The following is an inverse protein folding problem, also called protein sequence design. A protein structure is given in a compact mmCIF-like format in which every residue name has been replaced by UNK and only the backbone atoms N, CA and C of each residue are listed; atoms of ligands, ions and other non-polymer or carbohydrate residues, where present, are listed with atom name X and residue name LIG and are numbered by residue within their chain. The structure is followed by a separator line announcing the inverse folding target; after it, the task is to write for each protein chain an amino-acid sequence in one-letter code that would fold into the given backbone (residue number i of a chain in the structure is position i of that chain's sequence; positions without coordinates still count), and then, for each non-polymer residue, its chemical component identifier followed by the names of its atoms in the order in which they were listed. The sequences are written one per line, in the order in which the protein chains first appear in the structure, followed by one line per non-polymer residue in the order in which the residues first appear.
data_IF_811904713706
#
_entry.id   IF_811904713706
#
_cell.length_a   1.000
_cell.length_b   1.000
_cell.length_c   1.000
_cell.angle_alpha   90.00
_cell.angle_beta   90.00
_cell.angle_gamma   90.00
#
_symmetry.space_group_name_H-M   'P 1'
#
loop_
_entity.id
_entity.type
_entity.pdbx_description
1 polymer ?
#
# COMPACT_ATOMS: atom_id res chain seq x y z
N UNK A 1 1.23 33.88 -79.45
CA UNK A 1 0.46 35.66 -79.38
C UNK A 1 -0.61 34.91 -78.68
N UNK A 2 -1.52 35.03 -77.64
CA UNK A 2 -1.03 36.17 -76.42
C UNK A 2 -1.66 35.58 -74.48
N UNK A 3 -1.37 35.94 -73.68
CA UNK A 3 -0.67 36.62 -72.99
C UNK A 3 -1.03 36.37 -71.75
N UNK A 4 0.16 36.26 -70.67
CA UNK A 4 0.23 36.79 -69.35
C UNK A 4 -1.52 35.96 -68.41
N UNK A 5 -1.49 36.24 -66.96
CA UNK A 5 -0.48 35.90 -65.76
C UNK A 5 -0.40 34.63 -64.94
N UNK A 6 0.25 34.13 -64.00
CA UNK A 6 1.08 34.55 -63.01
C UNK A 6 0.52 33.90 -61.35
N UNK A 7 0.90 33.45 -60.40
CA UNK A 7 2.74 34.17 -60.26
C UNK A 7 3.13 32.46 -59.42
N UNK A 8 4.43 32.54 -59.36
CA UNK A 8 5.86 32.03 -58.87
C UNK A 8 5.58 30.68 -57.80
N UNK A 9 6.24 29.67 -58.24
CA UNK A 9 6.64 28.92 -57.48
C UNK A 9 8.10 28.98 -57.80
N UNK A 10 9.00 29.21 -56.76
CA UNK A 10 10.89 29.58 -57.03
C UNK A 10 11.48 28.49 -56.06
N UNK A 11 11.94 27.73 -57.22
CA UNK A 11 13.00 26.42 -56.35
C UNK A 11 14.22 27.34 -56.09
N UNK A 12 14.94 26.81 -54.99
CA UNK A 12 16.08 27.10 -54.85
C UNK A 12 17.02 25.98 -54.37
N UNK A 13 18.18 25.19 -55.20
CA UNK A 13 19.08 24.65 -54.94
C UNK A 13 19.85 24.76 -53.95
N UNK A 14 19.81 23.79 -52.79
CA UNK A 14 21.22 23.79 -51.84
C UNK A 14 22.04 22.43 -51.99
N UNK A 15 23.14 22.69 -51.89
CA UNK A 15 24.07 21.89 -52.35
C UNK A 15 24.00 20.74 -50.97
N UNK A 16 24.25 19.43 -51.73
CA UNK A 16 24.28 18.57 -50.07
C UNK A 16 25.77 18.86 -49.60
N UNK A 17 26.04 19.69 -48.62
CA UNK A 17 27.22 19.14 -47.20
C UNK A 17 27.35 18.04 -46.89
N UNK A 18 27.97 17.30 -46.85
CA UNK A 18 27.89 15.95 -46.41
C UNK A 18 28.44 16.70 -44.70
N UNK A 19 28.38 17.05 -43.96
CA UNK A 19 28.13 17.46 -42.46
C UNK A 19 27.92 15.87 -41.77
N UNK A 20 29.16 15.03 -42.19
CA UNK A 20 29.75 13.52 -41.10
C UNK A 20 29.56 13.94 -39.86
N UNK A 21 28.16 13.75 -38.87
CA UNK A 21 28.29 14.35 -37.76
C UNK A 21 29.10 12.85 -36.76
N UNK A 22 29.79 13.02 -36.87
CA UNK A 22 30.90 11.80 -35.87
C UNK A 22 30.03 11.98 -34.45
N UNK A 23 29.44 11.20 -34.38
CA UNK A 23 29.08 10.73 -33.04
C UNK A 23 30.56 10.59 -32.02
N UNK A 24 31.15 11.73 -31.69
CA UNK A 24 32.15 11.56 -30.81
C UNK A 24 32.14 10.60 -29.13
N UNK A 25 31.73 9.37 -29.81
CA UNK A 25 31.97 8.22 -28.78
C UNK A 25 33.44 8.74 -27.75
N UNK A 26 33.09 9.97 -26.56
CA UNK A 26 33.49 9.98 -26.06
C UNK A 26 34.43 9.29 -24.40
N UNK A 27 35.75 8.57 -24.98
CA UNK A 27 36.34 7.70 -23.77
C UNK A 27 36.48 8.62 -22.60
N UNK A 28 35.53 8.88 -22.39
CA UNK A 28 35.60 9.05 -20.64
C UNK A 28 35.88 8.10 -19.78
N UNK A 29 37.05 8.05 -18.92
CA UNK A 29 38.06 6.58 -18.50
C UNK A 29 38.66 6.97 -17.14
N UNK A 30 37.94 8.44 -16.75
CA UNK A 30 38.93 8.65 -15.34
C UNK A 30 38.39 9.21 -14.59
N UNK A 31 36.45 10.03 -14.89
CA UNK A 31 36.16 11.02 -13.94
C UNK A 31 35.42 10.06 -12.67
N UNK A 32 35.30 9.12 -12.78
CA UNK A 32 34.36 8.03 -12.04
C UNK A 32 35.33 8.32 -10.50
N UNK A 33 34.54 8.37 -9.59
CA UNK A 33 35.23 7.70 -8.33
C UNK A 33 35.30 6.48 -8.01
N UNK A 34 36.71 5.81 -7.67
CA UNK A 34 37.18 4.56 -7.53
C UNK A 34 36.67 3.91 -6.22
N UNK A 35 36.35 4.59 -5.31
CA UNK A 35 35.89 3.71 -4.39
C UNK A 35 34.59 4.60 -3.77
N UNK A 36 33.28 3.32 -3.09
CA UNK A 36 31.93 3.92 -3.07
C UNK A 36 31.52 3.54 -1.07
N UNK A 37 31.36 4.31 -0.36
CA UNK A 37 30.99 4.57 1.03
C UNK A 37 28.89 3.51 0.51
N UNK A 38 28.92 3.05 1.42
CA UNK A 38 27.22 2.55 1.56
C UNK A 38 27.46 2.67 3.25
N UNK A 39 26.06 3.23 3.42
CA UNK A 39 25.98 3.76 4.45
C UNK A 39 24.87 2.07 5.01
N UNK A 40 24.48 2.32 6.58
CA UNK A 40 24.32 1.32 6.92
C UNK A 40 23.50 1.80 8.62
N UNK A 41 22.25 2.35 8.52
CA UNK A 41 21.56 2.05 9.70
C UNK A 41 20.90 0.87 10.30
N UNK A 42 21.34 0.74 11.21
CA UNK A 42 20.66 -0.96 11.44
C UNK A 42 20.34 -1.73 12.88
N UNK A 43 19.53 -2.40 13.28
CA UNK A 43 18.71 -2.79 14.65
C UNK A 43 19.98 -2.68 15.00
N UNK A 44 20.40 -4.46 14.65
CA UNK A 44 21.54 -5.41 15.92
C UNK A 44 22.98 -5.22 15.12
N UNK A 45 24.06 -6.12 16.36
CA UNK A 45 25.14 -6.39 15.94
C UNK A 45 25.65 -7.42 14.48
N UNK A 46 24.25 -8.26 14.33
CA UNK A 46 24.26 -9.50 13.69
C UNK A 46 24.05 -8.96 12.17
N UNK A 47 22.74 -7.74 11.99
CA UNK A 47 22.75 -7.48 10.85
C UNK A 47 24.03 -6.41 10.50
N UNK A 48 24.68 -5.81 11.50
CA UNK A 48 25.79 -4.72 10.93
C UNK A 48 27.06 -5.95 10.26
N UNK A 49 27.00 -7.07 11.20
CA UNK A 49 27.96 -8.06 10.82
C UNK A 49 27.91 -8.64 9.10
N UNK A 50 26.60 -9.09 8.88
CA UNK A 50 26.01 -9.43 7.95
C UNK A 50 25.89 -8.47 6.71
N UNK A 51 25.28 -7.07 6.68
CA UNK A 51 25.98 -6.07 5.98
C UNK A 51 27.38 -6.15 5.47
N UNK A 52 28.33 -5.43 6.21
CA UNK A 52 29.85 -5.81 6.23
C UNK A 52 30.23 -6.84 5.16
N UNK A 53 29.81 -8.33 5.74
CA UNK A 53 30.01 -9.34 5.16
C UNK A 53 29.49 -9.55 3.34
N UNK A 54 28.17 -8.92 3.41
CA UNK A 54 27.52 -8.89 1.96
C UNK A 54 28.23 -7.66 1.13
N UNK A 55 29.43 -6.48 1.61
CA UNK A 55 29.45 -5.66 0.59
C UNK A 55 31.16 -5.79 0.64
N UNK A 56 31.70 -6.63 1.32
CA UNK A 56 32.97 -7.32 1.11
C UNK A 56 32.89 -8.59 0.05
N UNK A 57 31.44 -9.28 0.17
CA UNK A 57 32.11 -10.37 -1.12
C UNK A 57 31.15 -9.68 -2.03
N UNK A 58 30.36 -8.59 -2.05
CA UNK A 58 30.45 -7.47 -3.63
C UNK A 58 30.99 -7.35 -4.61
N UNK A 59 32.53 -6.74 -3.62
CA UNK A 59 33.45 -6.77 -4.58
C UNK A 59 34.42 -7.52 -5.25
N UNK A 60 33.90 -9.27 -5.05
CA UNK A 60 34.48 -9.92 -5.66
C UNK A 60 33.65 -10.43 -7.07
N UNK A 61 32.30 -9.68 -6.76
CA UNK A 61 31.67 -9.99 -8.22
C UNK A 61 31.34 -9.06 -9.25
N UNK A 62 32.03 -9.40 -10.70
CA UNK A 62 32.27 -8.75 -11.50
C UNK A 62 30.98 -8.54 -12.69
N UNK A 63 29.47 -9.42 -11.98
CA UNK A 63 28.18 -8.86 -12.67
C UNK A 63 28.15 -7.16 -11.97
N UNK A 64 28.36 -6.83 -10.69
CA UNK A 64 27.89 -5.99 -10.12
C UNK A 64 28.87 -4.85 -10.02
N UNK A 65 29.72 -5.26 -9.58
CA UNK A 65 31.48 -4.08 -9.34
C UNK A 65 32.56 -4.19 -10.83
N UNK A 66 32.03 -2.95 -11.57
CA UNK A 66 33.38 -2.78 -12.26
C UNK A 66 34.65 -3.11 -11.95
N UNK A 67 35.78 -3.51 -12.55
CA UNK A 67 37.32 -3.60 -12.26
C UNK A 67 37.88 -2.13 -12.02
N UNK A 68 38.34 -1.78 -10.92
CA UNK A 68 38.95 -0.82 -10.19
C UNK A 68 38.32 -0.09 -9.36
N UNK A 69 36.59 -0.73 -8.95
CA UNK A 69 35.80 -0.09 -8.36
C UNK A 69 36.04 -1.01 -7.10
N UNK A 70 35.75 -0.08 -5.52
CA UNK A 70 35.61 -1.23 -4.36
C UNK A 70 34.24 -0.09 -3.50
N UNK A 71 33.82 -1.07 -3.01
CA UNK A 71 32.77 -0.74 -1.92
C UNK A 71 33.29 -0.79 -0.50
N UNK A 72 32.89 -0.28 0.61
CA UNK A 72 33.21 -0.40 1.74
C UNK A 72 31.89 -0.01 2.28
N UNK A 73 31.25 -0.97 3.84
CA UNK A 73 30.48 -0.45 4.71
C UNK A 73 30.81 0.54 5.66
N UNK A 74 29.95 1.74 5.78
CA UNK A 74 29.72 2.21 7.35
C UNK A 74 28.70 2.09 8.19
N UNK A 75 28.86 1.46 9.38
CA UNK A 75 27.70 1.23 9.67
C UNK A 75 27.30 1.98 10.90
N UNK A 76 26.11 2.46 11.69
CA UNK A 76 25.41 2.75 12.82
C UNK A 76 24.68 2.23 13.28
N UNK A 77 24.16 1.96 14.44
CA UNK A 77 22.81 2.10 14.91
C UNK A 77 22.16 3.28 15.37
N UNK A 78 20.49 2.75 15.28
CA UNK A 78 19.71 3.64 15.46
C UNK A 78 19.59 4.43 17.16
N UNK A 79 20.08 5.33 17.32
CA UNK A 79 19.37 5.77 18.66
C UNK A 79 18.25 5.89 18.99
N UNK A 80 17.22 6.10 20.27
CA UNK A 80 16.44 6.22 20.66
C UNK A 80 15.52 7.56 20.74
N UNK A 81 16.99 8.30 20.85
CA UNK A 81 16.56 9.88 20.72
C UNK A 81 17.13 10.30 19.34
N UNK A 82 15.45 10.56 18.35
CA UNK A 82 15.66 10.73 17.32
C UNK A 82 16.96 12.08 16.75
N UNK A 83 16.86 13.35 17.39
CA UNK A 83 18.13 14.29 17.26
C UNK A 83 19.73 13.30 17.36
N UNK A 84 20.01 12.73 18.66
CA UNK A 84 21.58 11.61 18.22
C UNK A 84 21.47 10.72 17.06
N UNK A 85 20.71 10.16 16.71
CA UNK A 85 20.25 9.65 15.35
C UNK A 85 20.59 10.52 14.19
N UNK A 86 20.06 11.56 13.75
CA UNK A 86 20.58 12.95 12.73
C UNK A 86 21.95 12.85 13.52
N UNK A 87 22.06 13.71 13.98
CA UNK A 87 23.96 13.61 14.52
C UNK A 87 24.83 12.39 14.53
N UNK A 88 24.26 10.97 14.36
CA UNK A 88 25.18 9.66 14.34
C UNK A 88 24.96 10.02 12.68
N UNK A 89 24.16 10.15 11.68
CA UNK A 89 23.82 10.25 10.35
C UNK A 89 25.05 10.76 9.92
N UNK A 90 25.24 12.59 10.16
CA UNK A 90 25.95 13.14 9.95
C UNK A 90 27.55 12.66 9.78
N UNK A 91 27.61 12.75 11.04
CA UNK A 91 29.76 12.58 11.69
C UNK A 91 29.60 11.03 11.29
N UNK A 92 29.01 10.25 11.09
CA UNK A 92 29.84 8.80 10.81
C UNK A 92 29.53 8.26 9.55
N UNK A 93 28.34 8.91 8.27
CA UNK A 93 28.43 7.80 7.45
C UNK A 93 28.25 9.28 6.18
N UNK A 94 27.61 10.93 6.43
CA UNK A 94 27.97 11.75 5.67
C UNK A 94 29.37 11.92 5.69
N UNK A 95 29.50 12.36 6.82
CA UNK A 95 31.30 12.76 6.81
C UNK A 95 32.13 11.77 6.21
N UNK A 96 32.05 10.44 5.88
CA UNK A 96 32.28 9.50 5.18
C UNK A 96 32.22 8.97 3.73
N UNK A 97 31.28 10.09 3.10
CA UNK A 97 30.80 10.13 1.97
C UNK A 97 30.16 9.10 1.41
N UNK A 98 29.20 8.79 2.35
CA UNK A 98 28.41 7.19 1.83
C UNK A 98 27.15 7.70 0.49
N UNK A 99 27.32 7.15 -0.38
CA UNK A 99 26.03 7.34 -1.34
C UNK A 99 24.88 6.68 -1.50
N UNK A 100 24.53 5.90 -0.38
CA UNK A 100 23.16 5.58 -0.13
C UNK A 100 23.18 4.90 1.28
N UNK A 101 21.92 4.77 1.75
CA UNK A 101 22.12 4.60 3.29
C UNK A 101 21.08 3.46 3.01
N UNK A 102 21.27 2.31 3.59
CA UNK A 102 20.07 1.13 3.83
C UNK A 102 19.72 1.45 5.88
N UNK A 103 18.51 1.28 5.52
CA UNK A 103 17.89 1.83 7.24
C UNK A 103 17.26 0.49 7.52
N UNK A 104 16.90 -0.03 8.92
CA UNK A 104 16.65 -1.02 9.37
C UNK A 104 16.46 -0.86 10.78
N UNK A 105 15.09 -0.85 11.63
CA UNK A 105 14.65 -0.42 12.99
C UNK A 105 13.95 -2.03 13.68
N UNK A 106 13.68 -1.81 14.99
CA UNK A 106 12.87 -2.48 15.90
C UNK A 106 11.66 -2.02 15.58
N UNK A 107 10.92 -3.51 14.93
CA UNK A 107 9.86 -3.11 14.43
C UNK A 107 8.96 -3.57 15.69
N UNK A 108 9.57 -4.28 16.75
CA UNK A 108 8.45 -4.68 18.04
C UNK A 108 8.79 -3.52 19.37
N UNK A 109 9.50 -2.44 18.85
CA UNK A 109 9.82 -1.25 20.22
C UNK A 109 8.82 -0.02 19.84
N UNK A 110 8.40 0.05 18.59
CA UNK A 110 7.15 1.02 18.70
C UNK A 110 8.49 2.86 18.77
N UNK A 111 9.31 3.02 19.78
CA UNK A 111 10.29 3.91 20.15
C UNK A 111 10.85 4.34 18.72
N UNK A 112 11.10 3.43 17.50
CA UNK A 112 12.18 3.94 16.79
C UNK A 112 11.51 3.98 15.31
N UNK A 113 12.14 5.24 14.43
CA UNK A 113 11.10 5.69 13.29
C UNK A 113 12.56 5.98 12.30
N UNK A 114 12.22 5.51 11.04
CA UNK A 114 13.55 5.95 10.59
C UNK A 114 13.30 7.08 9.79
N UNK A 115 12.45 7.84 10.05
CA UNK A 115 12.37 9.18 9.85
C UNK A 115 13.34 9.90 10.08
N UNK A 116 13.94 9.73 10.94
CA UNK A 116 15.17 11.12 11.21
C UNK A 116 16.49 10.71 10.06
N UNK A 117 16.69 9.44 9.77
CA UNK A 117 17.43 9.05 8.69
C UNK A 117 17.24 9.70 7.30
N UNK A 118 15.75 9.74 7.23
CA UNK A 118 15.03 9.98 6.03
C UNK A 118 15.22 11.66 5.94
N UNK A 119 14.81 12.38 6.61
CA UNK A 119 15.10 13.83 6.43
C UNK A 119 16.35 14.44 6.08
N UNK A 120 17.39 13.82 7.33
CA UNK A 120 18.57 13.87 7.01
C UNK A 120 19.24 13.27 5.57
N UNK A 121 19.22 12.30 5.40
CA UNK A 121 20.04 12.11 3.82
C UNK A 121 18.86 12.60 2.96
N UNK A 122 17.70 13.14 3.13
CA UNK A 122 17.27 13.63 2.21
C UNK A 122 17.39 15.24 1.61
N UNK A 123 17.86 15.85 2.51
CA UNK A 123 18.27 17.05 2.49
C UNK A 123 19.37 17.24 1.59
N UNK A 124 20.36 16.00 1.47
CA UNK A 124 21.73 15.93 0.80
C UNK A 124 21.29 15.36 -0.07
N UNK A 125 19.95 15.00 -0.76
CA UNK A 125 19.66 13.78 -1.61
C UNK A 125 20.51 12.45 -1.98
N UNK A 126 20.95 12.23 -0.28
CA UNK A 126 21.14 10.96 -0.26
C UNK A 126 19.99 10.02 -0.72
N UNK A 127 20.19 8.95 -1.31
CA UNK A 127 19.25 8.08 -1.35
C UNK A 127 18.98 6.81 0.24
N UNK A 128 18.25 6.54 0.56
CA UNK A 128 17.82 6.00 1.68
C UNK A 128 16.82 4.75 1.34
N UNK A 129 17.65 3.32 1.25
CA UNK A 129 16.51 2.45 1.19
C UNK A 129 15.94 1.60 2.78
N UNK A 130 14.93 1.80 2.89
CA UNK A 130 14.03 1.32 4.11
C UNK A 130 14.02 -0.35 3.95
N UNK A 131 14.53 -1.41 4.94
CA UNK A 131 14.01 -2.74 4.55
C UNK A 131 13.06 -3.17 5.70
N UNK A 132 12.41 -2.38 6.70
CA UNK A 132 11.77 -3.13 7.77
C UNK A 132 10.37 -1.97 7.93
N UNK A 133 10.50 -1.06 7.26
CA UNK A 133 9.48 0.31 7.61
C UNK A 133 8.17 0.04 6.55
N UNK A 134 6.78 -0.09 6.97
CA UNK A 134 5.79 -0.22 6.33
C UNK A 134 4.22 0.80 6.10
N UNK A 135 5.21 1.51 6.95
CA UNK A 135 3.98 2.88 7.07
C UNK A 135 3.90 4.06 6.06
N UNK A 136 2.65 3.83 5.38
CA UNK A 136 2.22 5.18 4.12
C UNK A 136 2.80 5.78 3.92
N UNK A 137 3.43 6.69 5.20
CA UNK A 137 4.04 8.24 4.99
C UNK A 137 5.27 8.31 4.81
N UNK A 138 5.99 7.16 4.59
CA UNK A 138 7.40 6.90 3.51
C UNK A 138 7.09 7.06 2.21
N UNK A 139 6.03 6.33 1.59
CA UNK A 139 5.46 7.03 -0.07
C UNK A 139 5.28 8.26 -0.22
N UNK A 140 4.95 9.35 0.85
CA UNK A 140 5.08 10.68 0.15
C UNK A 140 6.35 11.26 -0.39
N UNK A 141 6.41 11.97 -1.38
CA UNK A 141 7.55 12.31 -2.10
C UNK A 141 7.52 14.00 -1.41
N UNK A 142 6.93 14.52 -1.26
CA UNK A 142 7.28 16.02 -0.82
C UNK A 142 7.79 15.76 1.03
N UNK A 143 7.84 15.38 1.22
CA UNK A 143 8.15 14.52 2.82
C UNK A 143 9.61 14.08 2.64
N UNK A 144 9.56 12.73 1.88
CA UNK A 144 10.85 11.70 2.06
C UNK A 144 11.08 11.38 0.47
N UNK A 145 11.72 12.40 0.18
CA UNK A 145 11.87 12.93 -1.47
C UNK A 145 13.16 12.02 -1.95
N UNK A 146 14.02 11.19 -0.96
CA UNK A 146 14.92 10.41 -1.34
C UNK A 146 14.37 9.10 -0.80
N UNK A 147 13.88 8.56 -0.23
CA UNK A 147 13.43 7.43 0.02
C UNK A 147 12.84 6.38 -0.80
N UNK A 148 13.43 5.31 -0.78
CA UNK A 148 12.57 4.16 -1.20
C UNK A 148 12.58 2.96 0.08
N UNK A 149 11.67 1.77 -0.77
CA UNK A 149 12.20 0.63 -0.16
C UNK A 149 11.58 -0.96 -0.08
N UNK A 150 12.59 -1.96 0.38
CA UNK A 150 12.34 -3.23 -0.10
C UNK A 150 11.12 -4.51 0.38
N UNK A 151 10.45 -3.66 1.71
CA UNK A 151 8.97 -4.14 2.21
C UNK A 151 8.35 -3.22 1.41
N UNK A 152 6.96 -3.99 0.83
CA UNK A 152 5.73 -3.16 0.04
C UNK A 152 4.92 -2.76 1.84
N UNK A 153 4.51 -1.70 1.62
CA UNK A 153 3.43 -0.32 2.60
C UNK A 153 2.34 -1.64 2.90
N UNK A 154 1.93 -1.14 3.97
CA UNK A 154 0.30 -1.55 4.32
C UNK A 154 -0.74 -1.45 3.36
N UNK A 155 -0.67 -0.33 2.56
CA UNK A 155 -1.52 -0.54 2.01
C UNK A 155 -1.93 -1.19 0.52
N UNK A 156 -0.42 -1.89 -0.12
CA UNK A 156 -0.20 -3.02 -1.22
C UNK A 156 -1.04 -3.98 -1.42
N UNK A 157 -1.66 -3.88 0.42
CA UNK A 157 -2.80 -5.26 0.41
C UNK A 157 -3.82 -5.31 -0.03
N UNK A 158 -4.20 -3.95 -0.28
CA UNK A 158 -5.66 -3.81 -1.42
C UNK A 158 -5.43 -4.55 -2.54
N UNK A 159 -4.35 -4.90 -3.31
CA UNK A 159 -4.18 -5.95 -4.58
C UNK A 159 -4.75 -7.09 -4.25
N UNK A 160 -4.39 -7.42 -2.78
CA UNK A 160 -4.22 -8.88 -2.76
C UNK A 160 -6.05 -8.76 -2.79
N UNK A 161 -6.46 -8.03 -2.18
CA UNK A 161 -8.06 -8.14 -1.08
C UNK A 161 -8.77 -8.05 -2.89
N UNK A 162 -8.87 -7.40 -3.46
CA UNK A 162 -8.83 -7.03 -5.26
C UNK A 162 -8.91 -8.69 -5.71
N UNK A 163 -7.57 -9.22 -6.03
CA UNK A 163 -7.90 -10.94 -6.61
C UNK A 163 -8.53 -11.61 -5.44
N UNK A 164 -8.38 -11.40 -4.21
CA UNK A 164 -9.20 -12.55 -3.56
C UNK A 164 -10.34 -12.35 -3.92
N UNK A 165 -11.38 -11.33 -3.99
CA UNK A 165 -12.60 -11.16 -4.15
C UNK A 165 -12.91 -11.36 -5.48
N UNK A 166 -11.88 -11.21 -6.49
CA UNK A 166 -12.63 -11.96 -7.76
C UNK A 166 -12.32 -13.29 -7.92
N UNK A 167 -11.28 -13.77 -7.28
CA UNK A 167 -11.08 -15.44 -7.04
C UNK A 167 -13.00 -15.78 -6.73
N UNK A 168 -13.33 -14.88 -5.86
CA UNK A 168 -14.22 -15.64 -4.83
C UNK A 168 -15.73 -15.08 -5.28
N UNK A 169 -15.51 -14.04 -6.64
CA UNK A 169 -17.08 -13.32 -7.22
C UNK A 169 -17.71 -12.58 -6.51
N UNK A 170 -17.04 -12.00 -5.03
CA UNK A 170 -17.60 -11.24 -4.26
C UNK A 170 -17.38 -9.51 -4.82
N UNK A 171 -18.98 -9.06 -5.14
CA UNK A 171 -19.20 -7.61 -6.12
C UNK A 171 -19.58 -6.57 -4.89
N UNK A 172 -19.74 -7.01 -4.03
CA UNK A 172 -20.00 -5.60 -2.87
C UNK A 172 -19.73 -6.23 -1.67
N UNK A 173 -18.62 -5.39 -1.10
CA UNK A 173 -17.76 -4.98 0.02
C UNK A 173 -18.59 -3.98 1.29
N UNK A 174 -18.07 -4.13 2.37
CA UNK A 174 -18.03 -3.19 3.77
C UNK A 174 -16.38 -2.89 3.94
N UNK A 175 -16.03 -1.84 3.77
CA UNK A 175 -14.75 -1.37 4.15
C UNK A 175 -14.38 -0.78 4.92
N UNK A 176 -13.74 -1.39 6.22
CA UNK A 176 -13.58 -1.06 7.48
C UNK A 176 -12.13 -0.18 7.64
N UNK A 177 -11.86 0.64 7.63
CA UNK A 177 -10.28 1.60 8.02
C UNK A 177 -10.41 2.18 9.47
N UNK A 178 -8.96 2.15 10.01
CA UNK A 178 -8.95 3.30 11.35
C UNK A 178 -8.20 5.06 10.08
N UNK A 179 -8.61 5.84 10.93
CA UNK A 179 -8.56 7.43 10.37
C UNK A 179 -7.08 7.53 10.45
N UNK A 180 -6.06 6.77 10.24
CA UNK A 180 -4.83 7.02 10.13
C UNK A 180 -4.05 7.09 8.94
N UNK A 181 -2.77 7.32 8.46
CA UNK A 181 -2.60 7.43 7.39
C UNK A 181 -2.44 6.18 6.14
N UNK A 182 -1.99 4.89 6.96
CA UNK A 182 -2.21 3.68 6.31
C UNK A 182 -4.04 3.43 5.92
N UNK A 183 -4.71 3.74 6.97
CA UNK A 183 -6.02 3.24 6.74
C UNK A 183 -6.95 3.82 5.60
N UNK A 184 -6.11 5.54 5.15
CA UNK A 184 -7.11 6.44 3.98
C UNK A 184 -5.94 5.85 2.80
N UNK A 185 -5.03 5.45 3.10
CA UNK A 185 -3.99 4.90 2.34
C UNK A 185 -4.43 3.35 1.42
N UNK A 186 -4.92 2.38 1.76
CA UNK A 186 -5.37 1.34 1.63
C UNK A 186 -7.17 1.49 0.84
N UNK A 187 -7.67 2.29 1.32
CA UNK A 187 -8.73 2.86 1.12
C UNK A 187 -8.55 3.53 -0.17
N UNK A 188 -7.99 4.29 -0.37
CA UNK A 188 -7.48 5.17 -1.68
C UNK A 188 -6.89 3.96 -2.80
N UNK A 189 -5.99 3.29 -2.71
CA UNK A 189 -5.48 2.44 -3.32
C UNK A 189 -6.41 1.31 -3.68
N UNK A 190 -7.62 0.56 -3.05
CA UNK A 190 -8.36 -0.17 -3.15
C UNK A 190 -9.53 0.67 -4.57
N UNK A 191 -10.19 1.63 -3.99
CA UNK A 191 -10.56 2.82 -5.08
C UNK A 191 -10.07 2.54 -6.84
N UNK A 192 -8.73 3.42 -6.13
CA UNK A 192 -7.91 3.30 -7.43
C UNK A 192 -7.69 1.92 -8.46
N UNK A 193 -7.70 1.50 -7.69
CA UNK A 193 -7.32 -0.13 -8.73
C UNK A 193 -8.57 -0.79 -8.86
N UNK A 194 -9.49 -1.05 -8.16
CA UNK A 194 -10.80 -1.33 -8.59
C UNK A 194 -11.51 -1.10 -10.30
N UNK A 195 -10.77 0.62 -9.83
CA UNK A 195 -11.45 1.29 -11.27
C UNK A 195 -10.29 1.61 -12.66
N UNK A 196 -9.19 1.10 -12.05
CA UNK A 196 -8.26 1.50 -13.43
C UNK A 196 -7.73 -0.34 -14.52
N UNK A 197 -8.31 -1.39 -13.70
CA UNK A 197 -7.57 -2.76 -13.40
C UNK A 197 -8.67 -3.39 -14.05
N UNK A 198 -10.05 -3.14 -13.96
CA UNK A 198 -11.01 -3.93 -14.35
C UNK A 198 -12.33 -3.03 -15.10
N UNK A 199 -11.92 -2.19 -16.75
CA UNK A 199 -12.70 -1.61 -17.28
C UNK A 199 -13.52 -2.39 -18.42
N UNK A 200 -13.11 -3.76 -18.33
CA UNK A 200 -13.65 -4.67 -19.44
C UNK A 200 -14.50 -6.18 -18.72
N UNK A 201 -14.77 -6.13 -17.33
CA UNK A 201 -15.03 -7.32 -16.38
C UNK A 201 -16.04 -6.49 -16.01
N UNK A 202 -17.09 -7.47 -15.89
CA UNK A 202 -18.36 -7.07 -15.34
C UNK A 202 -18.89 -7.60 -13.57
N UNK A 203 -17.62 -7.60 -13.49
CA UNK A 203 -17.11 -7.97 -12.20
C UNK A 203 -16.45 -6.89 -11.20
N UNK A 204 -17.10 -6.12 -11.06
CA UNK A 204 -16.42 -4.77 -10.76
C UNK A 204 -16.73 -4.91 -9.17
N UNK A 205 -15.26 -4.86 -8.22
CA UNK A 205 -15.98 -4.82 -6.91
C UNK A 205 -16.05 -3.84 -6.35
N UNK A 206 -17.80 -3.11 -5.85
CA UNK A 206 -18.64 -2.18 -5.48
C UNK A 206 -18.05 -2.30 -4.25
N UNK A 207 -17.54 -0.69 -3.40
CA UNK A 207 -18.05 -0.45 -2.09
C UNK A 207 -19.52 0.20 -1.51
N UNK A 208 -20.24 -1.07 -0.92
CA UNK A 208 -21.62 -0.32 -0.17
C UNK A 208 -21.25 0.08 0.73
N UNK A 209 -20.56 0.30 1.86
CA UNK A 209 -20.40 1.17 2.94
C UNK A 209 -18.82 1.19 3.22
N UNK A 210 -18.43 2.71 3.75
CA UNK A 210 -16.61 3.06 4.54
C UNK A 210 -17.13 2.98 5.66
N UNK A 211 -16.16 2.84 6.49
CA UNK A 211 -16.44 2.80 7.81
C UNK A 211 -14.90 3.18 8.03
N UNK A 212 -15.42 4.40 8.32
CA UNK A 212 -13.52 4.80 9.11
C UNK A 212 -13.53 4.88 10.54
N UNK A 213 -12.92 4.60 11.31
CA UNK A 213 -12.72 4.73 12.90
C UNK A 213 -11.69 5.69 13.52
N UNK A 214 -11.66 6.03 14.72
CA UNK A 214 -10.31 6.11 15.12
C UNK A 214 -9.69 5.61 16.03
N UNK A 215 -8.29 5.34 16.31
CA UNK A 215 -7.27 4.62 16.75
C UNK A 215 -7.50 4.65 18.09
N UNK A 216 -7.44 3.11 18.86
CA UNK A 216 -7.81 3.27 20.49
C UNK A 216 -9.24 2.96 20.61
N UNK A 217 -10.17 2.30 20.27
CA UNK A 217 -11.45 1.88 20.14
C UNK A 217 -11.90 1.34 21.91
N UNK A 218 -12.75 1.74 22.51
CA UNK A 218 -13.40 1.25 23.85
C UNK A 218 -14.29 0.00 23.49
N UNK A 219 -14.86 0.79 21.97
CA UNK A 219 -16.48 0.05 21.20
C UNK A 219 -16.36 -0.04 19.71
N UNK A 220 -16.41 -0.67 19.85
CA UNK A 220 -17.04 -0.42 17.76
C UNK A 220 -18.77 -0.89 17.22
N UNK A 221 -19.27 -1.21 18.82
CA UNK A 221 -20.93 -1.52 18.14
C UNK A 221 -21.86 -0.93 17.70
N UNK A 222 -21.53 0.52 17.48
CA UNK A 222 -22.54 1.55 16.76
C UNK A 222 -22.11 1.67 15.19
N UNK A 223 -21.23 1.63 14.92
CA UNK A 223 -20.49 1.15 13.50
C UNK A 223 -21.76 -0.27 13.00
N UNK A 224 -21.33 -1.61 14.31
CA UNK A 224 -21.82 -2.43 13.65
C UNK A 224 -22.95 -2.98 13.29
N UNK A 225 -24.20 -1.86 13.68
CA UNK A 225 -25.58 -1.19 14.08
C UNK A 225 -25.80 -1.11 12.48
N UNK A 226 -24.92 -0.29 11.93
CA UNK A 226 -25.20 0.45 10.63
C UNK A 226 -24.66 -0.28 9.92
N UNK A 227 -23.75 -0.99 9.49
CA UNK A 227 -23.06 -2.38 8.58
C UNK A 227 -24.23 -3.65 8.65
N UNK A 228 -25.25 -3.49 9.71
CA UNK A 228 -25.77 -5.01 9.09
C UNK A 228 -26.95 -4.25 8.57
N UNK A 229 -27.36 -3.54 8.38
CA UNK A 229 -28.51 -1.86 7.18
C UNK A 229 -27.94 -2.99 5.95
N UNK A 230 -26.75 -2.75 5.52
CA UNK A 230 -26.18 -3.28 4.37
C UNK A 230 -26.57 -3.90 3.90
N UNK A 231 -26.65 -4.52 2.43
CA UNK A 231 -27.15 -5.68 2.14
C UNK A 231 -25.76 -6.97 2.24
N UNK A 232 -24.08 -6.23 1.90
CA UNK A 232 -22.98 -6.87 1.86
C UNK A 232 -22.61 -7.75 3.25
N UNK A 233 -22.14 -9.15 3.51
CA UNK A 233 -21.46 -9.54 4.44
C UNK A 233 -19.95 -9.90 4.36
N UNK A 234 -19.71 -9.12 3.30
CA UNK A 234 -18.08 -9.25 3.02
C UNK A 234 -17.14 -8.22 3.67
N UNK A 235 -16.26 -8.28 4.87
CA UNK A 235 -15.61 -7.05 5.88
C UNK A 235 -14.61 -7.35 5.05
N UNK A 236 -13.84 -6.18 4.79
CA UNK A 236 -12.05 -5.70 4.28
C UNK A 236 -12.13 -4.92 5.72
N UNK A 237 -10.72 -5.79 6.25
CA UNK A 237 -10.76 -4.78 7.42
C UNK A 237 -9.30 -4.32 7.47
N UNK A 238 -8.74 -2.74 7.54
CA UNK A 238 -7.51 -2.45 8.27
C UNK A 238 -7.74 -1.81 9.83
N UNK A 239 -6.98 -2.38 10.56
CA UNK A 239 -7.17 -2.14 11.92
C UNK A 239 -5.89 -2.22 12.91
N UNK A 240 -5.37 -1.74 13.76
CA UNK A 240 -4.25 -2.02 14.34
C UNK A 240 -4.55 -3.15 15.38
N UNK A 241 -3.80 -4.09 15.72
CA UNK A 241 -4.09 -5.20 16.55
C UNK A 241 -4.59 -5.50 17.68
N UNK A 242 -4.74 -3.99 18.65
CA UNK A 242 -5.50 -4.14 19.13
C UNK A 242 -6.92 -3.09 19.21
N UNK A 243 -7.08 -2.76 18.18
CA UNK A 243 -8.66 -2.51 17.59
C UNK A 243 -8.86 -3.28 16.98
N UNK A 244 -8.58 -4.21 16.40
CA UNK A 244 -8.75 -5.55 15.67
C UNK A 244 -9.50 -6.35 16.82
N UNK A 245 -8.90 -6.68 18.15
CA UNK A 245 -9.33 -7.34 19.10
C UNK A 245 -10.70 -6.85 19.66
N UNK A 246 -11.26 -5.21 19.42
CA UNK A 246 -12.09 -4.63 20.36
C UNK A 246 -13.18 -5.20 18.94
N UNK A 247 -12.88 -4.92 17.81
CA UNK A 247 -14.01 -5.10 16.48
C UNK A 247 -14.37 -6.40 16.62
N UNK A 248 -13.55 -7.16 16.60
CA UNK A 248 -13.94 -8.56 16.63
C UNK A 248 -14.23 -9.43 17.81
N UNK A 249 -14.10 -8.75 19.18
CA UNK A 249 -15.15 -8.81 20.12
C UNK A 249 -16.86 -8.24 20.03
N UNK A 250 -17.17 -7.37 19.75
CA UNK A 250 -17.65 -6.51 19.29
C UNK A 250 -19.11 -7.48 18.43
N UNK A 251 -18.01 -7.65 16.89
CA UNK A 251 -18.80 -8.27 16.16
C UNK A 251 -18.69 -9.66 16.58
N UNK A 252 -18.70 -10.48 17.43
CA UNK A 252 -19.12 -11.86 17.60
C UNK A 252 -20.22 -11.81 18.45
N UNK A 253 -20.68 -10.58 19.62
CA UNK A 253 -21.72 -9.86 20.24
C UNK A 253 -22.89 -10.11 19.52
N UNK A 254 -22.65 -9.32 18.29
CA UNK A 254 -23.04 -9.39 17.25
C UNK A 254 -23.50 -10.08 16.32
N UNK A 255 -23.55 -11.41 16.79
CA UNK A 255 -23.35 -12.89 15.70
C UNK A 255 -22.93 -12.38 14.31
N UNK A 256 -22.25 -11.21 13.91
CA UNK A 256 -21.42 -10.76 12.71
C UNK A 256 -19.92 -11.73 12.12
N UNK A 257 -19.93 -12.66 13.22
CA UNK A 257 -18.78 -13.95 13.15
C UNK A 257 -18.63 -15.25 12.54
N UNK A 258 -20.71 -15.40 12.52
CA UNK A 258 -21.14 -16.79 12.07
C UNK A 258 -21.37 -16.95 10.39
N UNK A 259 -21.89 -17.59 10.26
CA UNK A 259 -21.96 -18.43 8.79
C UNK A 259 -22.85 -17.15 8.12
N UNK A 260 -22.69 -17.20 6.79
CA UNK A 260 -23.16 -16.42 5.90
C UNK A 260 -22.08 -15.21 5.93
N UNK A 261 -21.41 -14.86 6.86
CA UNK A 261 -20.13 -13.61 6.80
C UNK A 261 -18.89 -13.81 6.06
N UNK A 262 -18.02 -12.82 5.73
CA UNK A 262 -16.92 -13.45 5.19
C UNK A 262 -15.93 -12.30 5.72
N UNK A 263 -14.74 -12.28 6.27
CA UNK A 263 -13.86 -11.69 7.16
C UNK A 263 -12.65 -11.70 6.08
N UNK A 264 -11.85 -10.45 5.52
CA UNK A 264 -10.54 -10.54 4.57
C UNK A 264 -9.81 -9.22 5.68
N UNK A 265 -8.80 -9.38 6.36
CA UNK A 265 -8.28 -8.58 6.94
C UNK A 265 -6.70 -8.57 6.11
N UNK A 266 -5.90 -6.90 7.22
CA UNK A 266 -4.65 -7.45 7.31
C UNK A 266 -4.07 -8.27 7.82
N UNK A 267 -2.20 -8.06 7.78
CA UNK A 267 -1.85 -9.02 8.78
C UNK A 267 -1.64 -8.14 10.26
N UNK A 268 -1.78 -6.66 10.44
CA UNK A 268 -1.81 -6.34 11.91
C UNK A 268 -3.52 -6.76 12.38
N UNK A 269 -4.54 -6.76 11.81
CA UNK A 269 -5.40 -7.18 12.55
C UNK A 269 -5.41 -9.11 12.54
N UNK A 270 -4.75 -9.97 11.16
CA UNK A 270 -4.14 -11.13 11.96
C UNK A 270 -3.69 -11.33 13.41
N UNK A 271 -3.42 -10.51 14.21
CA UNK A 271 -2.37 -10.78 15.15
C UNK A 271 -3.14 -11.00 16.11
N UNK A 272 -4.57 -10.30 16.43
CA UNK A 272 -5.56 -10.17 17.46
C UNK A 272 -5.55 -11.59 17.61
N UNK A 273 -5.91 -11.49 19.30
CA UNK A 273 -5.62 -13.01 20.41
C UNK A 273 -7.08 -13.60 20.02
N UNK A 274 -8.10 -12.92 19.50
CA UNK A 274 -9.29 -13.56 19.62
C UNK A 274 -9.55 -13.28 17.99
N UNK A 275 -9.07 -13.39 16.88
CA UNK A 275 -9.39 -13.69 15.17
C UNK A 275 -10.39 -14.38 15.27
N UNK A 276 -11.59 -14.24 14.59
CA UNK A 276 -12.52 -15.30 14.09
C UNK A 276 -12.37 -16.12 13.33
N UNK A 277 -13.04 -17.53 13.69
CA UNK A 277 -12.40 -18.71 13.42
C UNK A 277 -13.31 -18.69 11.68
N UNK A 278 -12.46 -18.86 10.62
CA UNK A 278 -12.61 -18.84 8.62
C UNK A 278 -12.94 -17.13 8.30
N UNK A 279 -11.65 -16.51 9.13
CA UNK A 279 -11.04 -15.51 8.71
C UNK A 279 -9.78 -15.25 7.93
N UNK A 280 -10.00 -14.86 7.04
CA UNK A 280 -8.95 -15.03 5.70
C UNK A 280 -8.14 -13.25 6.15
N UNK A 281 -6.60 -13.82 5.98
CA UNK A 281 -5.71 -12.63 6.07
C UNK A 281 -4.40 -12.51 5.34
N UNK A 282 -3.59 -11.65 5.40
CA UNK A 282 -2.28 -11.53 4.13
C UNK A 282 -1.18 -11.40 5.36
N UNK A 283 -0.31 -12.39 5.28
CA UNK A 283 1.59 -12.30 5.20
C UNK A 283 2.15 -12.18 4.61
N UNK A 284 3.26 -10.82 4.47
CA UNK A 284 4.07 -10.42 3.82
C UNK A 284 5.11 -11.65 3.85
N UNK A 285 5.64 -12.55 2.83
CA UNK A 285 6.99 -13.34 2.58
C UNK A 285 8.31 -12.47 2.68
N UNK A 286 9.27 -13.22 3.55
CA UNK A 286 10.41 -12.71 3.83
C UNK A 286 10.15 -11.23 5.14
N UNK A 287 9.20 -10.93 5.47
CA UNK A 287 8.58 -9.77 6.17
C UNK A 287 9.78 -9.47 6.67
N UNK A 288 10.32 -10.65 8.11
CA UNK A 288 11.08 -10.35 9.22
C UNK A 288 12.92 -10.90 8.68
N UNK A 289 12.91 -10.62 7.53
CA UNK A 289 14.43 -11.24 6.80
C UNK A 289 14.96 -10.18 6.21
N UNK A 290 15.82 -9.52 7.52
CA UNK A 290 16.58 -7.95 7.15
C UNK A 290 17.80 -8.47 6.33
N UNK A 291 18.24 -9.52 6.81
CA UNK A 291 19.68 -10.48 6.15
C UNK A 291 19.17 -10.46 4.63
N UNK A 292 18.24 -11.00 4.39
CA UNK A 292 17.71 -11.09 2.51
C UNK A 292 17.44 -9.67 2.24
N UNK A 293 16.78 -8.88 2.97
CA UNK A 293 16.39 -7.36 2.16
C UNK A 293 18.05 -6.47 2.23
N UNK A 294 18.73 -6.57 3.42
CA UNK A 294 20.11 -6.36 3.26
C UNK A 294 20.59 -6.68 2.06
N UNK A 295 20.83 -8.20 1.50
CA UNK A 295 21.92 -8.03 0.60
C UNK A 295 20.89 -7.58 -0.76
N UNK A 296 19.41 -7.68 -0.85
CA UNK A 296 19.26 -7.10 -1.97
C UNK A 296 19.05 -5.82 -2.07
N UNK A 297 19.26 -4.66 -1.24
CA UNK A 297 19.80 -3.56 -0.83
C UNK A 297 20.59 -2.87 -2.04
N UNK A 298 21.49 -4.08 -1.51
CA UNK A 298 22.73 -3.68 -1.68
C UNK A 298 23.47 -4.06 -3.09
N UNK A 299 22.70 -5.11 -3.77
CA UNK A 299 22.96 -5.66 -4.94
C UNK A 299 22.30 -4.99 -6.21
N UNK A 300 20.71 -4.07 -5.55
CA UNK A 300 20.42 -3.27 -6.49
C UNK A 300 20.94 -2.29 -6.89
N UNK A 301 21.62 -1.44 -5.19
CA UNK A 301 22.50 0.11 -5.28
C UNK A 301 23.30 0.01 -5.95
N UNK A 302 24.44 -1.42 -6.28
CA UNK A 302 25.43 -1.93 -7.03
C UNK A 302 25.43 -2.25 -8.29
N UNK A 303 23.76 -2.15 -8.87
CA UNK A 303 23.38 -2.24 -10.53
C UNK A 303 23.31 -0.78 -10.62
N UNK A 304 22.28 0.15 -10.10
CA UNK A 304 22.03 1.27 -10.34
C UNK A 304 23.19 2.07 -10.34
N UNK A 305 24.24 1.96 -9.38
CA UNK A 305 25.57 2.66 -9.53
C UNK A 305 25.98 2.24 -11.05
N UNK A 306 26.58 1.10 -11.10
CA UNK A 306 27.03 0.39 -12.47
C UNK A 306 26.26 1.20 -13.73
N UNK A 307 25.26 0.64 -13.64
CA UNK A 307 24.31 1.66 -14.72
C UNK A 307 24.94 2.82 -14.61
N UNK A 308 24.63 3.84 -13.59
CA UNK A 308 24.80 5.22 -13.95
C UNK A 308 26.19 5.21 -14.53
N UNK A 309 27.45 4.76 -14.22
CA UNK A 309 28.80 4.59 -14.19
C UNK A 309 29.08 4.45 -16.15
N UNK A 310 28.03 3.87 -16.29
CA UNK A 310 28.46 3.33 -17.55
C UNK A 310 27.76 4.68 -18.73
N UNK A 311 26.56 5.65 -17.97
CA UNK A 311 25.88 6.44 -19.19
C UNK A 311 26.47 7.74 -18.94
N UNK A 312 27.02 8.20 -17.26
CA UNK A 312 27.47 9.51 -16.98
C UNK A 312 28.47 9.32 -15.94
N UNK A 313 29.15 10.53 -15.15
CA UNK A 313 29.70 10.87 -14.44
C UNK A 313 29.17 11.28 -12.85
N UNK A 314 29.74 10.71 -11.74
CA UNK A 314 29.08 10.63 -10.82
C UNK A 314 30.18 11.02 -9.80
N UNK A 315 29.69 12.43 -9.48
CA UNK A 315 30.47 12.76 -8.77
C UNK A 315 30.54 12.54 -7.19
N UNK A 316 31.93 13.10 -6.48
CA UNK A 316 31.55 12.96 -4.94
C UNK A 316 30.83 12.97 -4.02
N UNK A 317 29.76 11.96 -3.02
CA UNK A 317 29.28 12.00 -2.36
C UNK A 317 29.54 13.63 -1.32
N UNK A 318 28.47 14.28 -0.66
CA UNK A 318 28.58 15.00 0.16
C UNK A 318 29.65 14.35 1.31
N UNK A 319 30.65 15.67 2.53
CA UNK A 319 31.83 14.98 2.77
C UNK A 319 31.74 15.80 4.40
N UNK A 320 29.94 16.50 4.45
CA UNK A 320 29.92 17.34 6.08
C UNK A 320 28.38 17.36 5.75
N UNK A 321 28.32 17.64 7.14
CA UNK A 321 26.50 18.57 7.11
C UNK A 321 26.79 19.80 6.95
N UNK A 322 28.05 20.73 7.19
CA UNK A 322 27.90 22.39 7.17
C UNK A 322 27.46 22.72 6.07
N UNK A 323 27.98 22.26 4.97
CA UNK A 323 27.67 23.22 3.57
C UNK A 323 26.25 23.26 3.12
N UNK A 324 25.26 23.86 3.68
CA UNK A 324 23.72 23.66 3.39
C UNK A 324 23.55 24.51 1.92
N UNK A 325 24.81 24.73 0.90
CA UNK A 325 24.25 25.12 -0.60
C UNK A 325 24.46 24.01 -1.42
N UNK A 326 25.30 22.71 -1.09
CA UNK A 326 25.96 21.89 -2.32
C UNK A 326 24.40 20.76 -2.41
N UNK A 327 23.23 21.21 -3.08
CA UNK A 327 22.28 19.99 -4.00
C UNK A 327 22.98 19.28 -4.61
N UNK A 328 23.61 17.47 -3.82
CA UNK A 328 24.32 16.77 -4.51
C UNK A 328 23.22 15.91 -5.93
N UNK A 329 23.46 16.33 -7.23
CA UNK A 329 22.34 15.88 -8.29
C UNK A 329 22.81 14.40 -8.49
N UNK A 330 24.11 13.71 -8.38
CA UNK A 330 24.20 12.87 -8.70
C UNK A 330 23.48 11.76 -7.42
N UNK A 331 23.31 12.38 -6.61
CA UNK A 331 22.46 11.60 -5.32
C UNK A 331 20.56 11.31 -6.33
N UNK A 332 20.31 12.53 -6.89
CA UNK A 332 18.85 12.44 -7.22
C UNK A 332 18.98 11.96 -8.67
N UNK A 333 20.28 11.55 -9.15
CA UNK A 333 20.18 10.77 -10.22
C UNK A 333 20.24 9.16 -10.12
N UNK A 334 20.97 9.30 -8.71
CA UNK A 334 21.00 7.52 -8.15
C UNK A 334 19.73 7.43 -8.11
N UNK A 335 18.89 7.91 -7.39
CA UNK A 335 17.66 7.73 -6.72
C UNK A 335 16.82 7.26 -8.28
N UNK A 336 16.81 7.88 -9.21
CA UNK A 336 16.16 7.46 -10.33
C UNK A 336 16.98 5.93 -11.09
N UNK A 337 17.77 6.15 -10.92
CA UNK A 337 18.74 4.39 -11.73
C UNK A 337 18.58 3.64 -10.48
N UNK A 338 18.40 3.58 -9.20
CA UNK A 338 17.68 2.78 -8.42
C UNK A 338 15.87 2.74 -8.74
N UNK A 339 15.37 3.02 -9.09
CA UNK A 339 13.57 2.80 -9.21
C UNK A 339 13.86 2.45 -10.88
N UNK A 340 14.66 2.74 -11.60
CA UNK A 340 14.55 1.96 -12.93
C UNK A 340 15.18 0.45 -12.67
N UNK A 341 15.64 -0.15 -11.51
CA UNK A 341 16.60 -1.14 -11.39
C UNK A 341 15.42 -2.18 -11.23
N UNK A 342 15.32 -3.19 -12.12
CA UNK A 342 14.29 -4.76 -11.64
C UNK A 342 15.56 -6.24 -11.65
N UNK A 343 15.57 -6.70 -10.73
CA UNK A 343 16.36 -7.84 -10.50
C UNK A 343 15.66 -8.57 -9.41
N UNK A 344 16.20 -9.98 -9.37
CA UNK A 344 15.89 -10.94 -9.00
C UNK A 344 16.66 -10.98 -7.67
N UNK A 345 16.61 -10.82 -6.56
CA UNK A 345 16.66 -10.78 -5.14
C UNK A 345 16.64 -12.27 -4.58
N UNK A 346 17.03 -11.90 -2.98
CA UNK A 346 16.57 -13.27 -1.96
C UNK A 346 15.34 -13.43 -2.12
N UNK A 347 14.62 -12.13 -1.62
CA UNK A 347 13.04 -11.85 -1.33
C UNK A 347 12.48 -12.00 -2.96
N UNK A 348 12.66 -12.42 -3.85
CA UNK A 348 11.94 -12.74 -4.67
C UNK A 348 12.46 -11.16 -5.50
N UNK A 349 11.37 -10.81 -6.48
CA UNK A 349 11.72 -9.84 -7.66
C UNK A 349 11.54 -8.51 -6.65
N UNK A 350 12.88 -7.75 -7.20
CA UNK A 350 13.00 -6.19 -6.63
C UNK A 350 12.84 -5.44 -7.90
N UNK A 351 11.42 -4.44 -7.52
CA UNK A 351 11.50 -3.52 -8.43
C UNK A 351 10.89 -2.12 -7.45
N UNK A 352 10.57 -0.95 -7.89
CA UNK A 352 9.57 0.00 -7.49
C UNK A 352 9.40 1.06 -8.13
N UNK A 353 7.91 1.41 -7.51
CA UNK A 353 7.06 2.43 -8.46
C UNK A 353 7.60 3.52 -8.49
N UNK A 354 6.70 4.59 -8.75
CA UNK A 354 7.06 5.86 -8.95
C UNK A 354 7.50 6.58 -7.21
N UNK A 355 6.56 5.79 -6.22
CA UNK A 355 6.95 6.06 -4.93
C UNK A 355 8.02 5.59 -4.41
N UNK A 356 8.69 4.76 -5.21
CA UNK A 356 9.64 4.32 -4.61
C UNK A 356 9.38 3.00 -3.37
N UNK A 357 8.26 2.37 -3.44
CA UNK A 357 7.57 1.40 -3.45
C UNK A 357 8.20 0.29 -3.98
N UNK A 358 8.11 -1.07 -2.87
CA UNK A 358 8.44 -2.23 -3.82
C UNK A 358 6.67 -2.86 -4.29
N UNK A 359 6.91 -3.25 -5.71
CA UNK A 359 5.59 -3.07 -6.65
C UNK A 359 5.55 -5.36 -6.96
N UNK A 360 6.85 -5.78 -6.49
CA UNK A 360 6.55 -7.18 -6.64
C UNK A 360 7.12 -7.53 -5.30
N UNK A 361 6.04 -7.93 -4.63
CA UNK A 361 5.98 -8.49 -2.92
C UNK A 361 5.06 -9.61 -3.24
N UNK A 362 5.87 -11.18 -2.13
CA UNK A 362 4.42 -12.37 -2.14
C UNK A 362 3.90 -11.84 -0.77
N UNK A 363 2.69 -12.52 -0.78
CA UNK A 363 1.80 -12.93 0.45
C UNK A 363 1.61 -14.18 0.66
N UNK A 364 1.79 -14.52 2.15
CA UNK A 364 0.78 -16.20 2.35
C UNK A 364 -0.69 -15.37 2.77
N UNK A 365 -1.78 -16.13 2.23
CA UNK A 365 -3.31 -15.93 2.33
C UNK A 365 -3.24 -17.08 3.02
N UNK A 366 -3.75 -16.51 4.53
CA UNK A 366 -4.01 -17.22 5.75
C UNK A 366 -5.36 -17.35 6.13
N UNK A 367 -5.69 -18.53 6.51
CA UNK A 367 -6.95 -19.23 7.15
C UNK A 367 -6.95 -19.18 8.71
N UNK A 368 -7.89 -18.52 9.45
CA UNK A 368 -7.89 -19.57 11.03
C UNK A 368 -8.80 -20.09 11.33
N UNK A 369 -8.13 -21.25 11.56
CA UNK A 369 -8.82 -22.49 12.23
C UNK A 369 -8.63 -22.38 13.76
N UNK A 370 -9.75 -23.46 14.04
CA UNK A 370 -9.93 -23.30 15.46
C UNK A 370 -8.71 -23.32 16.46
N UNK A 371 -8.48 -22.94 17.48
CA UNK A 371 -7.48 -22.33 18.87
C UNK A 371 -6.57 -21.41 18.17
N UNK A 372 -7.08 -20.58 17.37
CA UNK A 372 -5.94 -19.52 16.29
C UNK A 372 -4.98 -20.28 15.79
N UNK A 373 -5.30 -20.99 15.01
CA UNK A 373 -4.22 -22.12 14.17
C UNK A 373 -4.25 -20.65 12.63
N UNK A 374 -3.06 -20.41 12.47
CA UNK A 374 -3.21 -20.07 10.82
C UNK A 374 -2.56 -21.11 10.13
N UNK A 375 -3.03 -21.59 9.00
CA UNK A 375 -3.00 -22.32 8.10
C UNK A 375 -2.93 -21.33 6.87
N UNK A 376 -1.71 -21.72 5.81
CA UNK A 376 -1.67 -20.97 4.83
C UNK A 376 -2.38 -21.35 3.71
N UNK A 377 -3.55 -20.96 2.87
CA UNK A 377 -4.68 -21.49 2.15
C UNK A 377 -4.31 -20.99 0.48
N UNK A 378 -3.53 -20.08 0.73
CA UNK A 378 -2.72 -19.57 -1.01
C UNK A 378 -1.34 -19.17 -0.51
N UNK A 379 -1.44 -18.52 -2.01
CA UNK A 379 -0.12 -17.21 -1.99
C UNK A 379 -0.27 -16.35 -3.30
N UNK A 380 -0.11 -15.17 -3.09
CA UNK A 380 0.03 -13.68 -4.05
C UNK A 380 1.52 -14.01 -4.60
N UNK A 381 1.89 -14.06 -5.43
CA UNK A 381 3.45 -14.35 -6.82
C UNK A 381 3.40 -13.64 -7.75
N UNK A 382 5.01 -13.58 -7.63
CA UNK A 382 5.31 -12.66 -8.43
C UNK A 382 5.06 -14.18 -9.88
N UNK A 383 5.05 -14.00 -10.85
CA UNK A 383 5.11 -14.64 -12.17
C UNK A 383 6.31 -14.41 -13.41
N UNK A 384 7.02 -14.92 -13.39
CA UNK A 384 8.05 -14.77 -13.88
C UNK A 384 7.76 -14.82 -15.45
N UNK A 385 7.44 -15.51 -16.36
CA UNK A 385 6.99 -15.96 -17.53
C UNK A 385 5.81 -14.60 -18.09
N UNK A 386 4.81 -14.27 -16.96
CA UNK A 386 3.76 -13.51 -17.39
C UNK A 386 3.99 -11.99 -16.88
N UNK A 387 5.70 -11.73 -16.26
CA UNK A 387 6.06 -10.84 -15.79
C UNK A 387 4.88 -9.77 -14.62
N UNK A 388 4.27 -10.73 -13.96
CA UNK A 388 3.18 -9.82 -13.24
C UNK A 388 3.26 -10.60 -11.85
N UNK A 389 2.17 -10.23 -11.11
CA UNK A 389 1.59 -10.45 -9.61
C UNK A 389 0.30 -11.36 -10.21
N UNK A 390 0.16 -12.60 -9.29
CA UNK A 390 -1.05 -13.60 -9.48
C UNK A 390 -0.96 -14.05 -8.20
N UNK A 391 -2.83 -14.24 -8.21
CA UNK A 391 -3.36 -15.16 -6.75
C UNK A 391 -2.99 -16.60 -7.40
N UNK A 392 -3.38 -17.49 -6.05
CA UNK A 392 -3.48 -18.70 -6.29
C UNK A 392 -4.07 -19.64 -4.98
N UNK A 393 -4.85 -19.61 -5.02
CA UNK A 393 -5.81 -20.46 -3.79
C UNK A 393 -6.14 -21.76 -3.50
N UNK A 394 -6.22 -22.42 -2.49
CA UNK A 394 -6.57 -23.69 -2.48
C UNK A 394 -8.01 -23.61 -1.53
N UNK A 395 -9.19 -23.71 -2.33
CA UNK A 395 -10.44 -23.83 -1.88
C UNK A 395 -11.05 -24.48 -0.89
N UNK A 396 -10.49 -25.83 -0.74
CA UNK A 396 -10.95 -27.07 -0.72
C UNK A 396 -10.05 -27.22 1.19
N UNK A 397 -8.94 -26.33 1.74
CA UNK A 397 -8.47 -25.99 2.61
C UNK A 397 -9.12 -24.85 3.57
N UNK A 398 -10.09 -24.08 2.85
CA UNK A 398 -10.61 -23.32 3.66
C UNK A 398 -11.70 -23.57 4.59
N UNK A 399 -11.84 -23.13 6.23
CA UNK A 399 -12.79 -22.64 6.61
C UNK A 399 -13.36 -21.61 6.96
N UNK A 400 -14.70 -21.72 6.53
CA UNK A 400 -15.64 -19.95 6.56
C UNK A 400 -16.13 -20.00 8.03
N UNK A 401 -16.43 -18.81 8.42
CA UNK A 401 -17.35 -18.51 9.56
C UNK A 401 -18.61 -19.48 9.80
N UNK A 402 -18.85 -19.70 10.60
CA UNK A 402 -19.96 -20.78 11.51
C UNK A 402 -19.35 -22.34 10.90
N UNK A 403 -18.03 -21.94 10.59
CA UNK A 403 -17.24 -23.06 10.76
C UNK A 403 -17.72 -24.12 9.36
N UNK A 404 -18.21 -23.48 8.31
CA UNK A 404 -18.53 -24.13 6.97
C UNK A 404 -17.35 -24.04 6.24
N UNK A 405 -17.63 -25.20 5.38
CA UNK A 405 -16.69 -25.73 4.00
C UNK A 405 -17.36 -25.13 2.81
N UNK A 406 -18.14 -24.42 2.81
CA UNK A 406 -18.90 -24.09 1.28
C UNK A 406 -18.60 -22.33 1.43
N UNK A 407 -18.00 -21.72 0.91
CA UNK A 407 -17.99 -20.49 0.16
C UNK A 407 -19.23 -19.34 0.50
N UNK A 408 -19.81 -18.17 1.82
CA UNK A 408 -20.79 -17.84 1.66
C UNK A 408 -21.00 -16.55 0.06
N UNK A 409 -22.33 -16.61 0.06
CA UNK A 409 -22.25 -16.05 -1.40
C UNK A 409 -21.91 -14.31 -0.82
N UNK A 410 -21.83 -14.06 0.73
CA UNK A 410 -21.74 -12.57 0.74
C UNK A 410 -22.24 -11.44 0.41
N UNK A 411 -23.59 -11.89 0.02
CA UNK A 411 -24.42 -10.74 0.16
C UNK A 411 -26.37 -11.48 0.81
N UNK A 412 -26.74 -10.39 1.60
CA UNK A 412 -28.13 -10.63 2.26
C UNK A 412 -29.20 -9.74 1.17
N UNK A 413 -30.28 -10.37 0.97
CA UNK A 413 -31.14 -9.48 0.24
C UNK A 413 -32.22 -9.13 1.50
N UNK A 414 -32.19 -8.20 1.55
CA UNK A 414 -33.55 -7.50 2.54
C UNK A 414 -34.55 -8.06 2.24
N UNK A 415 -35.56 -8.71 3.15
CA UNK A 415 -36.68 -8.49 2.86
C UNK A 415 -37.71 -8.18 3.30
N UNK A 416 -37.66 -6.64 3.79
CA UNK A 416 -38.16 -5.49 4.31
C UNK A 416 -37.64 -4.71 3.91
N UNK A 417 -38.15 -3.76 3.34
CA UNK A 417 -37.69 -2.10 2.54
C UNK A 417 -38.16 -0.93 3.56
N UNK A 418 -37.75 0.02 3.95
CA UNK A 418 -38.01 0.98 4.68
C UNK A 418 -38.68 2.06 3.55
N UNK A 419 -39.77 2.16 3.31
CA UNK A 419 -40.26 3.29 2.56
C UNK A 419 -40.70 4.11 3.21
N UNK A 420 -40.26 5.46 2.58
CA UNK A 420 -40.38 6.56 3.00
C UNK A 420 -41.22 7.86 1.67
N UNK A 421 -42.43 8.37 1.59
CA UNK A 421 -43.48 8.90 1.04
C UNK A 421 -43.98 10.00 2.10
N UNK A 422 -44.63 11.26 1.32
CA UNK A 422 -44.89 12.37 1.67
C UNK A 422 -46.48 12.44 1.54
N UNK A 423 -47.11 13.37 2.31
CA UNK A 423 -48.47 13.14 2.25
C UNK A 423 -48.86 14.24 0.93
N UNK A 424 -49.44 13.81 -0.26
CA UNK A 424 -50.18 14.38 -1.85
C UNK A 424 -51.54 13.27 -2.31
N UNK A 425 -52.19 14.36 -1.64
CA UNK A 425 -53.39 14.38 -2.34
C UNK A 425 -54.44 14.29 -3.71
N UNK A 426 -54.32 13.27 -4.31
CA UNK A 426 -54.85 11.87 -3.96
C UNK A 426 -54.21 10.32 -3.55
N UNK A 427 -52.82 10.55 -3.91
CA UNK A 427 -51.87 9.44 -3.77
C UNK A 427 -51.74 9.17 -2.49
N UNK A 428 -51.62 10.08 -1.47
CA UNK A 428 -51.27 9.40 -0.18
C UNK A 428 -52.09 10.50 0.77
N UNK A 429 -52.98 10.01 1.89
CA UNK A 429 -53.63 10.57 3.17
C UNK A 429 -52.87 9.87 4.15
N UNK A 430 -52.57 11.03 5.17
CA UNK A 430 -52.43 10.78 6.52
C UNK A 430 -53.83 11.10 7.67
N UNK A 431 -53.80 10.01 8.22
CA UNK A 431 -53.99 10.06 9.58
C UNK A 431 -53.88 9.86 10.90
N UNK A 432 -53.70 10.77 12.19
CA UNK A 432 -52.79 10.68 13.20
C UNK A 432 -54.08 10.04 13.93
N UNK A 433 -52.89 9.18 14.99
CA UNK A 433 -54.22 8.25 15.60
C UNK A 433 -54.11 8.87 16.94
N UNK A 434 -54.73 8.84 17.48
CA UNK A 434 -55.62 9.48 18.61
C UNK A 434 -55.62 8.90 20.09
N UNK A 435 -54.82 9.22 21.18
CA UNK A 435 -54.75 8.70 22.44
C UNK A 435 -56.10 7.38 22.46
N UNK A 436 -57.19 7.34 22.22
CA UNK A 436 -57.57 5.72 22.58
C UNK A 436 -57.37 4.87 21.48
N UNK A 437 -56.80 5.27 20.04
CA UNK A 437 -56.80 4.13 18.97
C UNK A 437 -55.68 3.58 19.07
N UNK A 438 -55.47 2.68 18.97
CA UNK A 438 -54.24 1.15 19.11
C UNK A 438 -53.82 1.24 17.82
N UNK A 439 -54.65 0.89 16.77
CA UNK A 439 -54.20 -0.17 15.46
C UNK A 439 -55.11 1.31 14.43
N UNK A 440 -54.60 1.04 13.23
CA UNK A 440 -55.34 1.53 12.23
C UNK A 440 -56.42 0.96 11.49
N UNK A 441 -56.87 1.72 10.31
CA UNK A 441 -58.64 1.08 9.85
C UNK A 441 -57.92 -0.21 8.94
N UNK A 442 -59.04 -1.22 8.52
CA UNK A 442 -58.57 -2.45 7.60
C UNK A 442 -58.25 -1.86 6.06
N UNK A 443 -58.14 -0.29 6.01
CA UNK A 443 -57.86 0.40 4.79
C UNK A 443 -56.44 1.06 4.78
N UNK A 444 -55.61 0.90 6.08
CA UNK A 444 -54.77 2.30 5.68
C UNK A 444 -53.96 1.21 6.66
N UNK A 445 -52.35 1.60 7.02
CA UNK A 445 -51.37 1.02 6.38
C UNK A 445 -50.33 2.12 7.85
N UNK A 446 -49.54 1.31 9.14
CA UNK A 446 -48.90 2.01 10.34
C UNK A 446 -47.92 2.80 9.18
N UNK A 447 -47.67 4.21 9.15
CA UNK A 447 -46.67 4.99 9.01
C UNK A 447 -46.26 6.14 10.42
N UNK A 448 -45.64 6.13 10.69
CA UNK A 448 -44.63 7.03 11.76
C UNK A 448 -44.47 8.05 11.05
N UNK A 449 -44.82 8.92 11.43
CA UNK A 449 -44.54 10.60 10.85
C UNK A 449 -42.91 11.27 11.97
N UNK A 450 -42.06 11.41 10.99
CA UNK A 450 -41.02 12.12 11.86
C UNK A 450 -40.97 13.56 11.34
N UNK A 451 -41.04 14.39 12.58
CA UNK A 451 -41.16 16.00 12.50
C UNK A 451 -39.60 16.25 12.52
N UNK A 452 -38.83 17.13 11.46
CA UNK A 452 -37.22 17.28 11.39
C UNK A 452 -37.70 18.82 12.64
N UNK A 453 -39.10 19.43 12.65
CA UNK A 453 -38.80 20.43 13.75
C UNK A 453 -38.41 20.40 14.50
N UNK A 454 -39.13 19.33 15.84
CA UNK A 454 -38.96 18.72 17.53
C UNK A 454 -38.59 18.01 17.53
N UNK A 455 -37.87 16.86 16.52
CA UNK A 455 -37.67 15.67 16.87
C UNK A 455 -39.01 14.62 17.07
N UNK A 456 -39.96 14.81 16.98
CA UNK A 456 -40.92 14.01 17.26
C UNK A 456 -41.51 13.21 16.41
N UNK A 457 -41.50 11.79 16.90
CA UNK A 457 -41.86 10.50 16.05
C UNK A 457 -43.49 10.17 16.66
N UNK A 458 -44.79 10.27 15.55
CA UNK A 458 -45.93 10.33 16.02
C UNK A 458 -46.66 9.11 15.10
N UNK A 459 -46.79 8.13 15.61
CA UNK A 459 -48.50 7.37 15.00
C UNK A 459 -48.44 7.53 14.22
N UNK A 460 -49.30 7.38 12.77
CA UNK A 460 -50.05 7.64 11.62
C UNK A 460 -50.21 6.70 11.14
N UNK A 461 -51.68 6.47 10.58
CA UNK A 461 -52.04 6.11 9.76
C UNK A 461 -52.27 6.65 8.42
N UNK A 462 -51.68 5.23 7.42
CA UNK A 462 -51.65 5.90 5.86
C UNK A 462 -52.40 5.14 4.67
N UNK A 463 -53.12 5.94 3.53
CA UNK A 463 -53.80 5.32 2.84
C UNK A 463 -53.64 6.35 1.10
N UNK A 464 -54.04 5.49 0.45
CA UNK A 464 -54.29 6.37 -1.11
C UNK A 464 -53.91 5.23 -2.37
N UNK A 465 -53.72 5.84 -3.36
CA UNK A 465 -53.20 5.34 -4.70
C UNK A 465 -52.26 4.66 -4.91
N UNK A 466 -51.09 5.16 -4.07
CA UNK A 466 -49.56 4.94 -3.77
C UNK A 466 -49.28 4.05 -2.45
N UNK A 467 -50.39 3.02 -2.06
CA UNK A 467 -50.10 2.25 -0.82
C UNK A 467 -51.18 1.10 -1.26
N UNK A 468 -51.83 1.36 -1.95
CA UNK A 468 -52.84 -0.12 -2.96
C UNK A 468 -51.57 -0.82 -4.03
#
# INVERSE_FOLDING_TARGET
MPVLNGINVVYLLFCGIHLGVIAQKHSQHSDNPSTYNIGGVLADPESESHFRTIISNLNFDQQYVPRKVTYYDKTIRMDKNPIKTVFNVCDKLIEKRVYAVVVSHEQTSGDLSPAAVSYTSGFYQIPVIGISSRDAAFSDKNIHVSFLRTVPPYYHQADVWLEIMFHFGYTKVIIIHSSDTDGRAILGRFQTTSQTNYDDIDVRATVEMIVEFEPKLDSFTEHLIDMKTAQSRVYLLYASTEDAQVIFRDAAINNMTEAGHAWIVTEQALHANNTPVGVLGLVLEHANSDKEHIRDSVYVLASAIKEMMSNETITEAPKDCGDSGVNWESGKRLFQYLKTRNITGKTGQVAFDDNGDRIYAGYDVINIHEKQKKHVVGKFYYDPEKAKMRLRINDSEILWPGKQKKKPEGIMIPTHLKILTIEEKPFVYTRRLTDDEVNCDEDEIPCPLFNATDGSENENCCRGYCID
#
